data_IF_613574610295
#
_entry.id   IF_613574610295
#
_cell.length_a   1.000
_cell.length_b   1.000
_cell.length_c   1.000
_cell.angle_alpha   90.00
_cell.angle_beta   90.00
_cell.angle_gamma   90.00
#
_symmetry.space_group_name_H-M   'P 1'
#
loop_
_entity.id
_entity.type
_entity.pdbx_description
1 polymer ?
#
# COMPACT_ATOMS: atom_id res chain seq x y z
N UNK A 1 -7.80 -20.78 -4.16
CA UNK A 1 -8.53 -19.34 -3.63
C UNK A 1 -9.36 -19.44 -5.43
N UNK A 2 -10.74 -19.34 -5.16
CA UNK A 2 -11.74 -18.93 -6.19
C UNK A 2 -11.33 -17.38 -6.87
N UNK A 3 -10.31 -16.55 -6.37
CA UNK A 3 -10.72 -15.03 -7.28
C UNK A 3 -9.92 -15.64 -8.43
N UNK A 4 -10.19 -15.15 -9.73
CA UNK A 4 -10.01 -15.11 -11.00
C UNK A 4 -8.86 -13.99 -11.45
N UNK A 5 -7.90 -13.90 -10.57
CA UNK A 5 -6.74 -13.69 -10.72
C UNK A 5 -5.90 -14.50 -11.52
N UNK A 6 -4.88 -14.04 -12.31
CA UNK A 6 -3.35 -14.48 -12.74
C UNK A 6 -2.15 -13.89 -11.03
N UNK A 7 -1.67 -14.74 -10.83
CA UNK A 7 -0.95 -14.45 -9.99
C UNK A 7 0.78 -14.73 -9.93
N UNK A 8 1.25 -13.41 -10.50
CA UNK A 8 2.66 -13.79 -10.66
C UNK A 8 3.66 -13.49 -9.66
N UNK A 9 4.47 -14.59 -9.10
CA UNK A 9 5.91 -13.77 -8.10
C UNK A 9 6.42 -13.20 -8.95
N UNK A 10 7.34 -12.13 -8.62
CA UNK A 10 8.44 -11.15 -9.26
C UNK A 10 9.31 -10.71 -8.12
N UNK A 11 11.10 -10.79 -8.25
CA UNK A 11 11.47 -10.28 -7.32
C UNK A 11 11.85 -9.14 -7.91
N UNK A 12 12.84 -8.38 -7.13
CA UNK A 12 13.36 -6.78 -7.31
C UNK A 12 14.64 -6.61 -8.47
N UNK A 13 15.08 -7.94 -8.36
CA UNK A 13 16.02 -8.56 -9.82
C UNK A 13 15.44 -8.69 -11.00
N UNK A 14 14.26 -8.98 -10.72
CA UNK A 14 13.60 -8.76 -12.02
C UNK A 14 13.27 -8.14 -12.47
N UNK A 15 12.80 -6.61 -11.79
CA UNK A 15 12.10 -5.95 -11.80
C UNK A 15 13.48 -4.69 -12.54
N UNK A 16 14.77 -5.27 -11.77
CA UNK A 16 15.73 -4.21 -12.09
C UNK A 16 16.34 -4.74 -13.44
N UNK A 17 16.17 -5.54 -13.60
CA UNK A 17 16.71 -6.28 -14.86
C UNK A 17 16.08 -6.26 -16.50
N UNK A 18 14.30 -5.91 -15.68
CA UNK A 18 13.69 -5.54 -17.53
C UNK A 18 12.71 -4.94 -16.48
N UNK A 19 12.83 -3.71 -16.55
CA UNK A 19 11.57 -2.79 -15.39
C UNK A 19 9.84 -3.12 -16.79
N UNK A 20 10.20 -3.23 -18.27
CA UNK A 20 8.87 -3.56 -18.61
C UNK A 20 8.23 -4.76 -18.28
N UNK A 21 8.82 -5.96 -17.71
CA UNK A 21 7.98 -6.37 -16.97
C UNK A 21 6.52 -6.39 -16.38
N UNK A 22 6.52 -4.98 -16.09
CA UNK A 22 5.56 -4.37 -15.43
C UNK A 22 4.63 -4.22 -16.14
N UNK A 23 4.72 -3.61 -17.53
CA UNK A 23 3.81 -3.59 -18.01
C UNK A 23 2.70 -4.17 -18.61
N UNK A 24 2.94 -5.94 -18.16
CA UNK A 24 2.17 -6.53 -17.93
C UNK A 24 1.00 -7.10 -17.30
N UNK A 25 1.21 -5.92 -16.20
CA UNK A 25 0.37 -6.25 -14.77
C UNK A 25 -0.60 -5.43 -14.71
N UNK A 26 -1.31 -5.52 -13.77
CA UNK A 26 -2.39 -4.54 -13.56
C UNK A 26 -2.54 -4.32 -12.34
N UNK A 27 -2.14 -5.30 -11.44
CA UNK A 27 -1.84 -4.25 -9.87
C UNK A 27 -0.73 -5.14 -9.46
N UNK A 28 0.03 -4.42 -8.84
CA UNK A 28 1.29 -5.19 -7.99
C UNK A 28 1.25 -4.88 -6.41
N UNK A 29 1.16 -6.29 -6.02
CA UNK A 29 1.03 -6.56 -4.20
C UNK A 29 2.46 -6.50 -3.56
N UNK A 30 2.88 -4.90 -2.58
CA UNK A 30 3.97 -5.41 -1.43
C UNK A 30 3.27 -5.99 -0.10
N UNK A 31 3.69 -6.85 0.12
CA UNK A 31 3.49 -7.02 1.79
C UNK A 31 5.10 -6.81 2.07
N UNK A 32 4.84 -5.60 3.07
CA UNK A 32 6.35 -4.97 3.76
C UNK A 32 6.21 -5.45 5.05
N UNK A 33 7.63 -5.52 5.86
CA UNK A 33 7.87 -5.50 6.68
C UNK A 33 9.26 -4.69 6.80
N UNK A 34 9.80 -3.94 7.97
CA UNK A 34 10.99 -2.98 8.08
C UNK A 34 12.13 -3.94 7.31
N UNK A 35 13.29 -3.50 6.90
CA UNK A 35 14.44 -4.25 6.68
C UNK A 35 14.55 -5.51 6.48
N UNK A 36 13.26 -6.12 6.04
CA UNK A 36 13.02 -7.43 5.98
C UNK A 36 13.67 -7.57 4.13
N UNK A 37 14.68 -8.62 3.89
CA UNK A 37 15.42 -9.16 2.60
C UNK A 37 13.91 -9.56 2.06
N UNK A 38 12.63 -10.13 2.36
CA UNK A 38 11.37 -10.55 2.08
C UNK A 38 10.47 -9.45 1.11
N UNK A 39 10.91 -8.59 1.94
CA UNK A 39 10.13 -7.28 1.45
C UNK A 39 10.89 -6.47 0.61
N UNK A 40 12.30 -6.52 0.48
CA UNK A 40 13.18 -5.64 -0.21
C UNK A 40 13.90 -5.11 0.40
N UNK A 41 13.87 -4.55 1.81
CA UNK A 41 14.58 -4.07 2.60
C UNK A 41 15.53 -3.11 1.58
N UNK A 42 17.10 -2.87 1.99
CA UNK A 42 18.12 -2.44 0.55
C UNK A 42 17.71 -2.20 -0.73
N UNK A 43 16.85 -2.79 -1.12
CA UNK A 43 16.79 -2.65 -2.63
C UNK A 43 15.60 -1.29 -2.99
N UNK A 44 14.81 -1.21 -1.85
CA UNK A 44 14.42 0.15 -1.87
C UNK A 44 15.11 1.48 -2.25
N UNK A 45 16.56 0.95 -1.67
CA UNK A 45 17.44 2.03 -2.09
C UNK A 45 17.86 2.43 -3.64
N UNK A 46 17.75 1.49 -3.97
CA UNK A 46 17.91 1.72 -5.73
C UNK A 46 16.96 2.48 -6.28
N UNK A 47 17.09 3.80 -6.97
CA UNK A 47 16.43 4.23 -7.67
C UNK A 47 15.95 3.57 -8.98
N UNK A 48 15.85 2.83 -9.64
CA UNK A 48 15.64 2.51 -10.84
C UNK A 48 14.24 1.37 -10.46
N UNK A 49 14.48 0.73 -9.45
CA UNK A 49 13.62 -0.25 -8.70
C UNK A 49 12.24 0.98 -8.25
N UNK A 50 12.16 1.90 -7.57
CA UNK A 50 11.35 2.87 -7.21
C UNK A 50 10.86 3.59 -8.05
N UNK A 51 11.82 3.91 -9.45
CA UNK A 51 11.46 4.69 -10.44
C UNK A 51 10.37 3.89 -11.34
N UNK A 52 10.15 2.58 -11.25
CA UNK A 52 10.00 1.52 -12.60
C UNK A 52 8.34 1.29 -11.82
N UNK A 53 8.45 1.33 -10.59
CA UNK A 53 6.88 1.14 -9.61
C UNK A 53 6.37 2.03 -9.99
N UNK A 54 7.18 3.59 -9.35
CA UNK A 54 6.19 4.71 -9.91
C UNK A 54 5.96 4.88 -10.61
N UNK A 55 6.66 4.85 -12.29
CA UNK A 55 6.19 5.00 -13.38
C UNK A 55 5.24 3.93 -14.14
N UNK A 56 5.46 2.45 -13.49
CA UNK A 56 3.66 1.69 -13.59
C UNK A 56 2.71 2.46 -13.25
N UNK A 57 2.77 2.85 -11.65
CA UNK A 57 1.40 3.74 -11.28
C UNK A 57 0.98 4.65 -12.08
N UNK A 58 1.80 5.57 -12.20
CA UNK A 58 1.57 6.98 -13.02
C UNK A 58 1.06 6.58 -14.65
N UNK A 59 1.13 5.55 -14.62
CA UNK A 59 0.78 5.19 -16.20
C UNK A 59 -0.19 4.19 -16.22
N UNK A 60 -1.09 4.05 -15.25
CA UNK A 60 -2.04 3.43 -14.60
C UNK A 60 -2.65 2.26 -14.38
N UNK A 61 -1.21 1.61 -13.44
CA UNK A 61 -1.53 0.75 -13.06
C UNK A 61 -1.83 0.89 -11.52
N UNK A 62 -1.91 -0.52 -10.93
CA UNK A 62 -2.32 -0.27 -9.71
C UNK A 62 -1.12 -1.25 -8.64
N UNK A 63 -1.38 -0.12 -7.16
CA UNK A 63 -0.12 -0.31 -6.33
C UNK A 63 -1.10 -0.74 -4.91
N UNK A 64 -0.56 -2.04 -4.42
CA UNK A 64 -1.70 -2.40 -3.21
C UNK A 64 -0.14 -2.16 -2.25
N UNK A 65 0.00 -1.86 -0.99
CA UNK A 65 0.70 -2.15 -0.11
C UNK A 65 0.32 -2.01 1.22
N UNK A 66 1.21 -3.47 2.40
CA UNK A 66 0.43 -3.65 3.17
C UNK A 66 1.05 -4.02 4.29
N UNK A 67 1.12 -3.73 5.47
CA UNK A 67 2.21 -3.35 6.67
C UNK A 67 2.91 -2.57 6.54
N UNK A 68 4.04 -2.62 6.11
CA UNK A 68 5.38 -1.26 5.95
C UNK A 68 6.15 -1.81 4.61
N UNK A 69 4.92 -1.68 3.41
CA UNK A 69 5.17 -1.56 2.45
C UNK A 69 6.43 -0.53 1.60
N UNK A 70 6.92 -0.91 0.96
CA UNK A 70 8.45 0.01 0.54
C UNK A 70 8.96 0.11 1.39
N UNK A 71 9.33 -0.44 2.80
CA UNK A 71 9.86 -0.31 3.85
C UNK A 71 11.38 0.00 3.82
N UNK A 72 11.90 0.95 4.39
CA UNK A 72 13.46 1.11 4.18
C UNK A 72 14.16 2.24 4.96
N UNK A 73 14.45 2.63 6.15
CA UNK A 73 14.85 3.85 6.34
C UNK A 73 15.83 4.27 5.25
N UNK A 74 15.23 5.73 4.23
CA UNK A 74 16.29 5.83 3.54
C UNK A 74 16.18 7.20 3.31
N UNK A 75 16.86 8.37 3.69
CA UNK A 75 16.76 9.78 2.66
C UNK A 75 15.48 10.53 3.44
N UNK A 76 15.40 10.39 4.69
CA UNK A 76 14.61 10.93 5.71
C UNK A 76 13.03 10.00 5.44
N UNK A 77 12.83 8.89 4.58
CA UNK A 77 11.49 8.44 4.67
C UNK A 77 11.54 7.10 5.11
N UNK A 78 10.30 6.35 5.89
CA UNK A 78 10.31 4.83 5.86
C UNK A 78 9.59 4.18 4.85
N UNK A 79 8.98 4.91 4.14
CA UNK A 79 8.15 4.32 3.13
C UNK A 79 8.76 4.85 2.12
N UNK A 80 9.84 4.11 1.06
CA UNK A 80 10.05 4.89 0.01
C UNK A 80 9.04 5.00 -1.17
N UNK A 81 8.11 4.16 -1.14
CA UNK A 81 6.77 4.68 -1.77
C UNK A 81 5.81 5.06 -1.68
N UNK A 82 5.59 6.09 -0.40
CA UNK A 82 5.00 6.98 0.42
C UNK A 82 4.03 7.85 -0.71
N UNK A 83 4.79 8.33 -2.04
CA UNK A 83 4.11 9.06 -2.58
C UNK A 83 2.85 8.35 -3.58
N UNK A 84 3.40 7.46 -3.72
CA UNK A 84 2.40 6.69 -4.38
C UNK A 84 1.50 5.81 -3.60
N UNK A 85 1.84 5.49 -1.95
CA UNK A 85 0.44 5.12 -1.54
C UNK A 85 0.03 6.17 -0.84
N UNK A 86 0.36 7.76 -0.91
CA UNK A 86 -0.73 8.50 0.12
C UNK A 86 -0.41 8.56 1.65
N UNK A 87 0.79 7.73 1.53
CA UNK A 87 1.18 7.64 3.59
C UNK A 87 2.37 7.60 3.32
N UNK A 88 2.79 7.84 4.98
CA UNK A 88 4.11 7.65 5.62
C UNK A 88 4.01 7.38 6.88
N UNK A 89 4.79 6.80 7.34
CA UNK A 89 5.61 6.17 8.70
C UNK A 89 5.75 7.45 9.30
N UNK A 90 5.48 7.87 10.84
CA UNK A 90 6.40 8.42 11.42
C UNK A 90 7.84 8.14 11.96
N UNK A 91 8.90 8.71 11.64
CA UNK A 91 10.23 8.19 12.08
C UNK A 91 10.55 8.46 13.41
N UNK A 92 10.56 7.54 14.52
CA UNK A 92 10.94 7.22 15.90
C UNK A 92 10.14 8.42 16.74
N UNK A 93 9.10 8.93 16.34
CA UNK A 93 8.21 9.50 17.67
C UNK A 93 6.85 9.32 17.12
N UNK A 94 6.08 8.71 18.19
CA UNK A 94 4.65 8.72 18.20
C UNK A 94 4.06 9.66 17.75
N UNK A 95 2.84 9.18 16.54
CA UNK A 95 1.81 10.22 15.90
C UNK A 95 1.71 11.76 17.32
N UNK A 96 1.51 12.66 17.00
CA UNK A 96 1.04 13.75 17.45
C UNK A 96 -0.77 13.52 17.19
N UNK A 97 -1.32 13.15 17.78
CA UNK A 97 -2.76 13.07 17.53
C UNK A 97 -3.30 14.52 17.20
N UNK A 98 -2.96 15.15 18.22
CA UNK A 98 -3.46 16.83 17.79
C UNK A 98 -3.28 17.48 16.34
N UNK A 99 -2.58 16.83 15.61
CA UNK A 99 -2.09 17.18 14.34
C UNK A 99 -3.28 16.89 13.34
N UNK A 100 -3.57 15.50 13.64
CA UNK A 100 -3.80 14.55 12.62
C UNK A 100 -5.72 14.20 12.84
N UNK A 101 -6.40 14.97 11.38
CA UNK A 101 -7.98 14.51 12.08
C UNK A 101 -8.15 14.03 10.57
N UNK A 102 -8.41 13.17 10.08
CA UNK A 102 -9.17 12.68 8.88
C UNK A 102 -10.34 12.59 8.84
N UNK A 103 -11.02 12.88 7.87
CA UNK A 103 -12.56 12.68 7.48
C UNK A 103 -12.34 11.52 7.01
N UNK A 104 -13.16 10.08 7.33
CA UNK A 104 -13.34 8.84 6.60
C UNK A 104 -14.30 8.99 5.62
N UNK A 105 -13.66 7.85 4.56
CA UNK A 105 -14.88 7.61 3.55
C UNK A 105 -15.38 6.28 3.46
N UNK A 106 -16.27 6.02 4.76
CA UNK A 106 -16.75 4.32 4.75
C UNK A 106 -17.55 4.06 3.95
N UNK A 107 -18.02 5.22 2.50
CA UNK A 107 -19.30 4.59 1.52
C UNK A 107 -17.60 3.82 0.44
N UNK A 108 -16.72 4.63 0.72
CA UNK A 108 -15.57 4.10 -0.75
C UNK A 108 -15.94 2.57 -1.16
N UNK A 109 -15.95 2.34 -2.50
CA UNK A 109 -15.98 1.12 -2.88
C UNK A 109 -15.35 -0.09 -2.22
N UNK A 110 -14.16 -0.15 -2.05
CA UNK A 110 -13.34 -0.96 -0.91
C UNK A 110 -14.45 -1.43 -0.43
N UNK A 111 -14.43 -0.84 0.59
CA UNK A 111 -15.56 -0.54 1.91
C UNK A 111 -17.11 -1.53 1.74
N UNK A 112 -17.74 -1.29 0.54
CA UNK A 112 -18.87 -1.93 0.22
C UNK A 112 -18.81 -3.31 0.98
N UNK A 113 -19.86 -3.40 1.57
CA UNK A 113 -20.13 -4.95 2.67
C UNK A 113 -19.12 -5.47 2.95
N UNK A 114 -18.32 -4.95 3.72
CA UNK A 114 -16.87 -5.47 4.26
C UNK A 114 -17.44 -5.29 5.32
N UNK A 115 -17.47 -6.75 5.93
CA UNK A 115 -17.69 -7.16 7.67
C UNK A 115 -16.96 -5.62 8.49
N UNK A 116 -17.75 -5.13 9.55
CA UNK A 116 -17.25 -4.22 10.61
C UNK A 116 -17.61 -4.81 12.15
N UNK A 117 -16.19 -4.16 12.76
CA UNK A 117 -15.21 -3.74 12.51
C UNK A 117 -14.27 -4.91 11.64
N UNK A 118 -13.30 -3.99 10.40
CA UNK A 118 -12.33 -4.74 9.74
C UNK A 118 -11.37 -5.35 10.94
N UNK A 119 -10.63 -6.45 10.67
CA UNK A 119 -9.47 -6.60 11.23
C UNK A 119 -8.38 -6.74 10.83
N UNK A 120 -7.10 -5.81 10.78
CA UNK A 120 -6.10 -5.90 10.81
C UNK A 120 -5.06 -5.90 11.14
N UNK A 121 -5.55 -7.43 12.66
CA UNK A 121 -4.48 -7.75 13.02
C UNK A 121 -3.83 -6.25 14.27
N UNK A 122 -2.74 -6.96 14.72
CA UNK A 122 -1.83 -5.72 15.33
C UNK A 122 -1.78 -4.81 14.41
N UNK A 123 -1.91 -4.25 13.11
CA UNK A 123 -1.63 -3.50 12.08
C UNK A 123 -0.07 -2.77 12.19
N UNK A 124 0.13 -1.86 11.28
CA UNK A 124 1.23 -1.18 11.17
C UNK A 124 0.64 0.31 12.23
N UNK A 125 1.59 0.41 13.28
CA UNK A 125 1.50 1.89 13.76
C UNK A 125 2.35 3.08 13.47
N UNK A 126 2.04 4.64 13.74
CA UNK A 126 2.73 5.38 13.38
C UNK A 126 2.23 6.07 11.84
N UNK A 127 1.26 5.86 11.65
CA UNK A 127 0.77 5.82 9.76
C UNK A 127 0.26 6.66 9.56
N UNK A 128 0.91 7.88 8.83
CA UNK A 128 -0.01 8.86 8.64
C UNK A 128 -0.82 9.23 6.88
N UNK A 129 -1.95 10.38 6.70
CA UNK A 129 -1.76 10.19 5.13
C UNK A 129 -1.23 11.54 4.96
N UNK A 130 -0.61 11.89 4.07
CA UNK A 130 -0.65 12.66 3.21
C UNK A 130 -1.74 13.41 2.10
N UNK A 131 -1.19 14.58 1.70
CA UNK A 131 -2.05 15.76 1.23
C UNK A 131 -2.68 14.60 -0.21
N UNK A 132 -4.19 14.75 -0.43
CA UNK A 132 -5.03 14.23 -1.36
C UNK A 132 -5.36 12.45 -1.44
N UNK A 133 -5.00 11.95 0.17
CA UNK A 133 -5.45 10.54 0.14
C UNK A 133 -6.77 10.79 0.58
N UNK A 134 -7.19 9.65 0.26
CA UNK A 134 -8.66 9.19 0.82
C UNK A 134 -8.60 8.24 2.18
N UNK A 135 -8.69 8.51 3.27
CA UNK A 135 -8.56 7.81 4.41
C UNK A 135 -9.88 6.56 4.74
N UNK A 136 -9.46 5.40 4.44
CA UNK A 136 -10.45 4.86 4.63
C UNK A 136 -11.26 4.34 5.60
N UNK A 137 -10.07 3.81 6.78
CA UNK A 137 -10.34 3.18 7.76
C UNK A 137 -8.83 3.82 9.32
N UNK A 138 -9.39 4.33 9.94
CA UNK A 138 -8.48 4.74 11.25
C UNK A 138 -8.53 4.53 12.54
N UNK A 139 -7.77 3.98 12.95
CA UNK A 139 -7.43 3.30 14.50
C UNK A 139 -7.05 4.55 15.59
N UNK A 140 -6.97 5.21 16.34
CA UNK A 140 -6.91 6.28 16.97
C UNK A 140 -5.88 7.32 16.38
N UNK A 141 -6.51 7.59 15.37
CA UNK A 141 -5.86 8.67 14.54
C UNK A 141 -5.05 8.10 13.93
N UNK A 142 -4.55 6.91 13.60
CA UNK A 142 -3.43 5.95 12.94
C UNK A 142 -4.52 5.92 11.19
N UNK A 143 -3.79 5.76 10.64
CA UNK A 143 -4.75 5.29 8.86
C UNK A 143 -3.99 3.55 9.36
N UNK A 144 -5.64 3.07 9.24
CA UNK A 144 -5.59 1.65 8.97
C UNK A 144 -5.65 0.91 7.53
N UNK A 145 -6.12 1.86 6.78
CA UNK A 145 -6.39 1.28 5.31
C UNK A 145 -6.91 2.46 4.62
N UNK A 146 -5.79 3.46 3.45
CA UNK A 146 -6.21 4.15 2.70
C UNK A 146 -6.09 4.33 1.12
N UNK A 147 -6.88 5.24 0.68
CA UNK A 147 -7.16 4.91 -0.99
C UNK A 147 -5.89 6.26 -1.36
N UNK A 148 -5.64 5.96 -2.35
CA UNK A 148 -4.65 7.07 -3.25
C UNK A 148 -4.72 7.19 -4.82
N UNK A 149 -4.66 8.26 -5.73
CA UNK A 149 -4.61 8.62 -7.08
C UNK A 149 -3.04 9.25 -7.12
N UNK A 150 -2.46 8.42 -8.12
CA UNK A 150 -1.24 8.94 -8.60
C UNK A 150 -0.99 8.25 -10.22
N UNK A 151 -1.07 9.52 -10.84
CA UNK A 151 -1.16 10.08 -12.03
C UNK A 151 -2.26 9.58 -12.43
N UNK A 152 -2.34 8.30 -13.76
CA UNK A 152 -3.59 7.48 -13.94
C UNK A 152 -3.90 6.44 -13.30
N UNK A 153 -2.92 6.19 -12.31
CA UNK A 153 -2.94 4.82 -11.53
C UNK A 153 -3.94 5.16 -9.90
N UNK A 154 -3.56 3.88 -9.32
CA UNK A 154 -4.14 4.07 -8.19
C UNK A 154 -3.58 2.97 -6.72
N UNK A 155 -3.77 3.77 -5.62
CA UNK A 155 -2.50 3.00 -4.85
C UNK A 155 -3.66 2.65 -3.44
N UNK A 156 -3.58 1.98 -2.88
CA UNK A 156 -4.35 1.43 -1.37
C UNK A 156 -2.99 0.80 -0.56
N UNK A 157 -3.59 1.55 0.72
CA UNK A 157 -2.68 0.98 1.62
C UNK A 157 -3.64 0.27 2.97
N UNK A 158 -3.02 -0.87 2.96
CA UNK A 158 -3.31 -1.54 4.32
C UNK A 158 -2.49 -1.85 5.17
N UNK A 159 -2.83 -1.80 6.65
CA UNK A 159 -2.02 -1.69 7.85
C UNK A 159 -1.59 -2.78 8.27
N UNK A 160 -2.46 -4.08 8.15
CA UNK A 160 -1.75 -5.41 8.05
C UNK A 160 -3.45 -6.12 7.69
N UNK A 161 -3.28 -7.62 7.33
CA UNK A 161 -4.64 -8.50 6.54
C UNK A 161 -4.50 -9.60 6.94
N UNK A 162 -4.77 -9.84 8.24
CA UNK A 162 -5.08 -11.35 8.38
C UNK A 162 -5.54 -12.36 8.05
N UNK A 163 -5.67 -14.12 7.75
CA UNK A 163 -6.05 -14.11 6.98
C UNK A 163 -7.57 -14.76 7.20
N UNK A 164 -8.93 -14.05 6.91
CA UNK A 164 -9.87 -14.42 7.21
C UNK A 164 -10.52 -14.13 5.78
N UNK A 165 -12.11 -14.60 5.48
CA UNK A 165 -12.69 -14.58 4.59
C UNK A 165 -13.56 -13.23 4.39
N UNK A 166 -13.15 -12.56 4.99
CA UNK A 166 -13.74 -11.17 5.56
C UNK A 166 -12.35 -10.03 4.83
N UNK A 167 -11.54 -10.57 5.58
CA UNK A 167 -10.39 -10.14 5.02
C UNK A 167 -9.97 -9.91 3.41
N UNK A 168 -10.18 -10.83 3.20
CA UNK A 168 -10.09 -11.84 1.41
C UNK A 168 -11.32 -11.10 0.55
N UNK A 169 -11.90 -10.77 0.86
CA UNK A 169 -13.04 -10.00 0.52
C UNK A 169 -12.57 -8.22 0.11
N UNK A 170 -11.79 -8.01 1.38
CA UNK A 170 -11.58 -6.06 1.30
C UNK A 170 -10.40 -6.65 0.41
N UNK A 171 -9.57 -7.28 0.85
CA UNK A 171 -8.51 -6.90 -0.40
C UNK A 171 -8.82 -7.35 -1.86
N UNK A 172 -9.92 -8.50 -2.76
CA UNK A 172 -10.20 -8.57 -3.46
C UNK A 172 -10.92 -6.93 -4.11
N UNK A 173 -11.80 -6.56 -3.13
CA UNK A 173 -12.00 -5.29 -3.58
C UNK A 173 -10.98 -3.99 -3.74
N UNK A 174 -10.13 -4.12 -3.39
CA UNK A 174 -8.76 -3.86 -3.23
C UNK A 174 -7.66 -3.81 -4.67
N UNK A 175 -8.30 -5.00 -5.17
CA UNK A 175 -7.53 -5.18 -5.69
C UNK A 175 -8.06 -4.34 -7.48
N UNK A 176 -9.54 -5.04 -7.15
CA UNK A 176 -10.29 -4.35 -8.33
C UNK A 176 -10.38 -2.80 -8.61
N UNK A 177 -10.47 -2.19 -7.14
CA UNK A 177 -10.24 -1.03 -7.44
C UNK A 177 -9.16 0.05 -8.11
N UNK A 178 -8.12 -0.88 -7.76
CA UNK A 178 -6.74 -0.24 -7.93
C UNK A 178 -6.26 -0.62 -9.60
N UNK A 179 -6.89 -1.64 -9.92
CA UNK A 179 -6.84 -2.18 -11.46
C UNK A 179 -7.31 -1.21 -12.67
N UNK A 180 -8.00 -0.12 -12.07
CA UNK A 180 -9.32 0.85 -13.26
C UNK A 180 -9.10 2.11 -12.55
#
# INVERSE_FOLDING_TARGET
>A
SGAPFDVKFISFEDIKNDPHLLDSLDVIINVGDADTAHTGGIWWEDPEISSAIRKFVWNGGGFIGVGEPSGHPYQGHILQLASVLGVEEENGFTLNYDKYNWEEHPDHFILQDADRPIDFGEGKRNIYALEGTEVLVQRNKEVQMAAHDFGKGRAVYISGVPYSFANSRTLYRAILWSAH
#
